data_IF_977207818716
#
_entry.id   IF_977207818716
#
_cell.length_a   1.000
_cell.length_b   1.000
_cell.length_c   1.000
_cell.angle_alpha   90.00
_cell.angle_beta   90.00
_cell.angle_gamma   90.00
#
_symmetry.space_group_name_H-M   'P 1'
#
loop_
_entity.id
_entity.type
_entity.pdbx_description
1 polymer ?
#
# COMPACT_ATOMS: atom_id res chain seq x y z
N UNK A 1 -24.32 -10.36 1.31
CA UNK A 1 -23.92 -10.69 0.56
C UNK A 1 -25.10 -9.92 -0.17
N UNK A 2 -26.58 -9.86 -0.25
CA UNK A 2 -27.48 -9.59 -0.69
C UNK A 2 -27.12 -7.80 -0.81
N UNK A 3 -26.88 -7.09 0.34
CA UNK A 3 -26.52 -6.11 0.52
C UNK A 3 -25.52 -5.27 -0.18
N UNK A 4 -24.03 -6.32 -0.36
CA UNK A 4 -23.37 -5.50 -1.56
C UNK A 4 -23.56 -5.87 -2.86
N UNK A 5 -24.36 -6.33 -3.13
CA UNK A 5 -24.88 -7.04 -4.89
C UNK A 5 -25.36 -5.79 -4.77
N UNK A 6 -26.88 -4.68 -4.06
CA UNK A 6 -27.59 -3.42 -4.19
C UNK A 6 -26.66 -2.42 -4.31
N UNK A 7 -25.48 -2.25 -3.15
CA UNK A 7 -24.26 -1.33 -3.51
C UNK A 7 -23.83 -1.65 -4.71
N UNK A 8 -23.10 -2.09 -5.19
CA UNK A 8 -22.55 -2.82 -6.47
C UNK A 8 -23.45 -2.21 -7.78
N UNK A 9 -24.92 -2.43 -8.01
CA UNK A 9 -25.62 -2.03 -8.80
C UNK A 9 -25.70 -0.84 -8.55
N UNK A 10 -26.07 0.27 -7.33
CA UNK A 10 -25.92 1.35 -7.17
C UNK A 10 -24.48 2.03 -7.40
N UNK A 11 -23.79 1.58 -7.39
CA UNK A 11 -22.28 2.42 -7.68
C UNK A 11 -21.97 1.94 -8.65
N UNK A 12 -22.84 1.18 -10.05
CA UNK A 12 -22.93 1.26 -11.37
C UNK A 12 -20.96 0.22 -11.77
N UNK A 13 -20.86 -0.31 -11.11
CA UNK A 13 -19.58 -1.33 -11.05
C UNK A 13 -20.13 -2.66 -11.57
N UNK A 14 -19.65 -2.68 -12.88
CA UNK A 14 -19.12 -3.57 -14.04
C UNK A 14 -18.35 -4.73 -13.62
N UNK A 15 -17.81 -4.96 -12.28
CA UNK A 15 -17.15 -5.76 -12.08
C UNK A 15 -17.53 -7.50 -11.83
N UNK A 16 -17.81 -8.15 -12.76
CA UNK A 16 -17.89 -9.66 -12.21
C UNK A 16 -17.29 -10.03 -11.09
N UNK A 17 -17.83 -10.22 -10.13
CA UNK A 17 -16.53 -11.24 -9.14
C UNK A 17 -16.59 -10.26 -8.17
N UNK A 18 -15.21 -10.98 -7.55
CA UNK A 18 -14.82 -9.85 -5.93
C UNK A 18 -13.56 -8.77 -6.48
N UNK A 19 -13.47 -8.16 -5.75
CA UNK A 19 -12.49 -6.96 -5.89
C UNK A 19 -10.88 -7.43 -5.77
N UNK A 20 -9.73 -8.34 -7.02
CA UNK A 20 -8.51 -8.33 -6.73
C UNK A 20 -7.87 -7.83 -6.09
N UNK A 21 -7.28 -8.20 -4.90
CA UNK A 21 -6.39 -7.42 -3.93
C UNK A 21 -5.41 -6.79 -4.58
N UNK A 22 -4.80 -6.97 -5.46
CA UNK A 22 -3.36 -6.99 -6.39
C UNK A 22 -3.48 -5.73 -7.66
N UNK A 23 -4.81 -5.44 -7.71
CA UNK A 23 -5.16 -4.75 -8.36
C UNK A 23 -5.66 -2.93 -7.94
N UNK A 24 -4.93 -2.27 -8.73
CA UNK A 24 -4.96 -0.44 -8.68
C UNK A 24 -6.25 -0.42 -9.34
N UNK A 25 -7.07 0.13 -8.65
CA UNK A 25 -8.51 0.45 -9.21
C UNK A 25 -8.43 2.39 -8.97
N UNK A 26 -9.06 2.85 -9.85
CA UNK A 26 -9.23 4.15 -10.24
C UNK A 26 -10.01 4.82 -9.03
N UNK A 27 -9.52 5.99 -8.54
CA UNK A 27 -10.33 6.45 -6.89
C UNK A 27 -11.55 6.75 -7.36
N UNK A 28 -12.09 7.24 -8.27
CA UNK A 28 -13.57 7.48 -8.62
C UNK A 28 -14.37 5.96 -8.23
N UNK A 29 -14.11 4.86 -8.44
CA UNK A 29 -14.57 3.86 -7.64
C UNK A 29 -14.90 3.30 -6.45
N UNK A 30 -13.68 3.96 -5.27
CA UNK A 30 -14.10 3.80 -4.17
C UNK A 30 -15.13 5.45 -3.42
N UNK A 31 -14.85 5.93 -4.11
CA UNK A 31 -16.21 7.17 -4.10
C UNK A 31 -17.49 7.30 -3.94
N UNK A 32 -17.55 6.55 -5.25
CA UNK A 32 -18.64 5.96 -5.94
C UNK A 32 -19.04 4.54 -5.08
N UNK A 33 -18.51 3.80 -4.64
CA UNK A 33 -18.78 2.73 -3.72
C UNK A 33 -19.02 3.17 -2.31
N UNK A 34 -18.12 4.49 -1.74
CA UNK A 34 -18.77 4.82 -0.37
C UNK A 34 -19.92 5.89 0.12
N UNK A 35 -20.38 6.43 -1.53
CA UNK A 35 -21.71 6.96 -1.91
C UNK A 35 -22.73 6.35 -2.18
N UNK A 36 -22.67 5.18 -2.92
CA UNK A 36 -23.57 4.24 -2.86
C UNK A 36 -23.87 3.01 -1.76
N UNK A 37 -22.82 2.93 -0.74
CA UNK A 37 -23.08 2.55 0.68
C UNK A 37 -23.56 3.61 1.70
N UNK A 38 -23.87 4.62 1.08
CA UNK A 38 -23.96 5.30 2.65
C UNK A 38 -25.46 5.62 1.98
N UNK A 39 -25.85 5.68 0.88
CA UNK A 39 -27.49 5.87 0.32
C UNK A 39 -28.42 4.46 0.55
N UNK A 40 -27.38 3.12 0.56
CA UNK A 40 -28.18 2.26 0.75
C UNK A 40 -28.44 1.38 2.22
N UNK A 41 -27.09 2.22 2.93
CA UNK A 41 -27.31 1.93 4.28
C UNK A 41 -27.49 2.87 5.44
N UNK A 42 -28.75 4.00 4.63
CA UNK A 42 -29.10 5.88 5.69
C UNK A 42 -28.05 5.70 6.30
N UNK A 43 -26.51 5.50 6.25
CA UNK A 43 -25.89 6.01 7.28
C UNK A 43 -24.99 7.23 6.59
N UNK A 44 -24.74 8.07 7.54
CA UNK A 44 -24.14 9.10 7.02
C UNK A 44 -22.97 9.04 6.99
N UNK A 45 -22.18 9.59 5.84
CA UNK A 45 -20.55 9.14 4.80
C UNK A 45 -19.72 8.75 5.68
N UNK A 46 -20.10 9.86 6.65
CA UNK A 46 -18.56 9.77 7.77
C UNK A 46 -18.40 8.58 8.39
N UNK A 47 -19.54 7.67 9.05
CA UNK A 47 -19.97 6.39 9.46
C UNK A 47 -19.49 5.41 9.10
N UNK A 48 -19.63 5.23 7.65
CA UNK A 48 -19.62 4.16 6.76
C UNK A 48 -17.78 3.73 6.65
N UNK A 49 -17.18 5.30 6.48
CA UNK A 49 -15.76 5.57 6.37
C UNK A 49 -15.18 4.52 7.46
N UNK A 50 -15.54 4.80 8.80
CA UNK A 50 -15.43 4.45 10.32
C UNK A 50 -15.74 2.56 10.60
N UNK A 51 -16.80 1.95 10.31
CA UNK A 51 -16.58 0.64 10.80
C UNK A 51 -15.77 -0.03 9.75
N UNK A 52 -15.31 0.32 8.23
CA UNK A 52 -14.53 -0.31 7.74
C UNK A 52 -13.30 -1.22 7.64
N UNK A 53 -12.81 -0.44 8.62
CA UNK A 53 -10.93 -0.28 8.91
C UNK A 53 -10.68 -1.09 10.50
N UNK A 54 -12.09 -1.36 11.44
CA UNK A 54 -11.43 -2.26 12.43
C UNK A 54 -11.09 -3.46 12.05
N UNK A 55 -11.28 -3.71 10.95
CA UNK A 55 -10.57 -5.25 10.65
C UNK A 55 -8.85 -4.66 10.16
N UNK A 56 -8.57 -3.68 9.75
CA UNK A 56 -7.52 -3.54 9.24
C UNK A 56 -6.49 -3.06 9.62
N UNK A 57 -6.66 -2.79 10.71
CA UNK A 57 -6.05 -1.76 12.30
C UNK A 57 -5.08 -3.03 12.28
N UNK A 58 -5.13 -4.38 12.94
CA UNK A 58 -4.21 -5.09 13.43
C UNK A 58 -2.89 -4.76 12.83
N UNK A 59 -2.44 -4.17 11.98
CA UNK A 59 -1.25 -3.92 11.47
C UNK A 59 -0.31 -2.51 12.18
N UNK A 60 -1.50 -1.83 11.81
CA UNK A 60 -0.67 -0.58 12.95
C UNK A 60 -0.58 -0.71 14.23
N UNK A 61 -0.79 -1.71 15.31
CA UNK A 61 -0.57 -2.45 16.29
C UNK A 61 0.61 -2.21 17.12
N UNK A 62 1.77 -1.46 16.40
CA UNK A 62 2.91 -1.17 16.83
C UNK A 62 4.14 -0.48 16.56
N UNK A 63 3.34 0.89 16.36
CA UNK A 63 3.93 1.95 15.69
C UNK A 63 3.67 3.62 16.58
N UNK A 64 3.81 4.15 17.42
CA UNK A 64 3.46 5.09 16.89
C UNK A 64 3.13 5.80 16.28
N UNK A 65 2.42 7.10 16.18
CA UNK A 65 1.82 8.06 14.76
C UNK A 65 2.98 8.07 13.87
N UNK A 66 3.78 8.60 14.76
CA UNK A 66 5.03 9.39 14.37
C UNK A 66 6.15 8.52 13.04
N UNK A 67 6.07 7.19 13.54
CA UNK A 67 6.64 6.07 12.57
C UNK A 67 5.23 5.92 11.44
N UNK A 68 4.50 6.10 11.15
CA UNK A 68 3.36 5.81 10.13
C UNK A 68 3.83 5.91 8.77
N UNK A 69 4.37 7.28 8.63
CA UNK A 69 5.45 7.21 7.14
C UNK A 69 6.34 6.29 7.03
N UNK A 70 7.27 5.89 8.38
CA UNK A 70 8.19 4.42 7.65
C UNK A 70 6.99 3.48 7.19
N UNK A 71 6.17 3.34 8.08
CA UNK A 71 5.18 2.03 8.08
C UNK A 71 4.85 2.29 6.37
N UNK A 72 4.59 3.45 5.99
CA UNK A 72 3.98 3.37 4.34
C UNK A 72 4.83 3.31 3.66
N UNK A 73 6.17 4.24 3.99
CA UNK A 73 7.59 3.91 2.66
C UNK A 73 7.22 2.14 2.68
N UNK A 74 7.54 1.09 4.01
CA UNK A 74 7.46 0.09 3.50
C UNK A 74 6.26 -0.80 2.87
N UNK A 75 5.39 -0.53 3.19
CA UNK A 75 4.20 -1.01 2.55
C UNK A 75 4.05 -0.54 0.89
N UNK A 76 4.74 0.48 0.22
CA UNK A 76 5.14 1.04 -0.68
C UNK A 76 5.57 0.83 -1.49
N UNK A 77 6.91 -0.38 -0.74
CA UNK A 77 7.74 -1.59 -1.61
C UNK A 77 6.79 -3.09 -1.89
N UNK A 78 5.78 -3.26 -1.13
CA UNK A 78 5.27 -4.48 -1.66
C UNK A 78 3.81 -3.93 -2.25
N UNK A 79 2.92 -2.88 -1.99
CA UNK A 79 2.24 -2.37 -3.18
C UNK A 79 2.74 -1.69 -4.63
N UNK A 80 3.16 -1.88 -5.36
CA UNK A 80 3.73 -0.97 -6.51
C UNK A 80 2.90 0.29 -6.92
N UNK A 81 3.00 1.18 -6.57
CA UNK A 81 2.00 2.64 -7.63
C UNK A 81 1.27 3.30 -6.03
N UNK A 82 1.33 2.39 -4.71
CA UNK A 82 0.59 2.79 -3.58
C UNK A 82 1.05 4.48 -3.36
N UNK A 83 -0.05 5.20 -2.93
CA UNK A 83 0.28 7.11 -2.72
C UNK A 83 -0.11 6.85 -1.35
N UNK A 84 0.88 6.72 -0.34
CA UNK A 84 0.59 6.60 0.92
C UNK A 84 0.53 8.41 1.44
N UNK A 85 -0.71 8.90 2.48
CA UNK A 85 -0.91 9.97 3.14
C UNK A 85 0.22 10.10 4.44
N UNK A 86 0.56 11.45 4.21
CA UNK A 86 1.87 11.85 5.27
C UNK A 86 1.77 12.33 7.16
N UNK A 87 2.30 11.62 7.76
CA UNK A 87 1.50 12.09 9.20
C UNK A 87 2.48 12.84 10.35
N UNK A 88 2.39 14.25 10.83
CA UNK A 88 3.14 14.71 11.48
C UNK A 88 2.44 14.76 12.68
N UNK A 89 3.15 14.99 14.45
CA UNK A 89 2.54 15.09 15.33
C UNK A 89 3.16 16.54 16.12
N UNK A 90 2.81 17.68 16.75
CA UNK A 90 2.85 18.59 17.35
C UNK A 90 1.82 18.69 18.71
N UNK A 91 2.38 19.63 19.71
CA UNK A 91 1.81 19.69 20.74
C UNK A 91 1.36 20.93 20.41
N UNK A 92 -0.07 21.14 21.07
CA UNK A 92 -1.17 22.73 21.44
C UNK A 92 -0.27 23.31 22.21
N UNK A 93 -0.65 24.49 21.92
CA UNK A 93 -0.11 25.88 22.61
C UNK A 93 -0.09 26.07 24.11
N UNK A 94 -2.00 24.76 24.20
CA UNK A 94 -2.39 25.20 25.76
C UNK A 94 -2.68 23.99 25.85
N UNK A 95 -2.21 22.95 27.31
CA UNK A 95 -2.30 21.82 27.80
C UNK A 95 -1.71 21.20 26.88
N UNK A 96 -2.63 19.05 27.63
CA UNK A 96 -1.72 18.13 26.93
C UNK A 96 -2.25 17.82 25.68
N UNK A 97 -2.90 18.58 24.80
CA UNK A 97 -3.64 17.76 23.58
C UNK A 97 -2.14 18.44 22.48
N UNK A 98 -2.95 17.37 21.74
CA UNK A 98 -2.37 16.73 20.27
C UNK A 98 -2.73 17.67 19.03
N UNK A 99 -1.58 18.05 18.41
CA UNK A 99 -2.28 18.42 17.33
C UNK A 99 -1.52 17.73 16.05
N UNK A 100 -2.14 16.65 15.68
CA UNK A 100 -2.10 15.81 14.48
C UNK A 100 -1.98 16.74 12.46
N UNK A 101 -1.00 16.72 11.92
CA UNK A 101 -0.85 16.94 10.73
C UNK A 101 -1.76 15.87 9.57
N UNK A 102 -2.04 16.12 8.87
CA UNK A 102 -2.60 15.22 7.97
C UNK A 102 -2.21 15.73 6.60
N UNK A 103 -1.65 15.24 5.48
CA UNK A 103 -0.90 15.27 4.45
C UNK A 103 -1.34 14.57 3.33
N UNK A 104 -1.95 14.46 2.43
CA UNK A 104 -2.97 13.58 1.34
C UNK A 104 -3.21 14.57 0.14
N UNK A 105 -2.75 13.55 -1.75
CA UNK A 105 -3.55 13.85 -2.80
C UNK A 105 -4.55 13.90 -2.86
N UNK A 106 -5.53 12.93 -1.86
CA UNK A 106 -6.55 12.22 -1.95
C UNK A 106 -7.70 13.54 -0.90
N UNK A 107 -8.45 13.93 -1.49
CA UNK A 107 -9.34 14.60 -1.07
C UNK A 107 -10.16 13.80 -0.52
N UNK A 108 -11.18 14.08 0.49
CA UNK A 108 -12.46 13.57 0.98
C UNK A 108 -12.17 11.87 2.12
N UNK A 109 -11.23 11.36 1.80
CA UNK A 109 -10.73 10.21 3.00
C UNK A 109 -10.45 10.64 4.39
N UNK A 110 -10.56 12.30 4.44
CA UNK A 110 -10.04 12.76 6.49
C UNK A 110 -10.81 12.10 7.43
N UNK A 111 -12.21 11.47 6.88
CA UNK A 111 -12.50 10.83 8.45
C UNK A 111 -12.66 9.61 8.15
N UNK A 112 -11.39 8.58 7.56
CA UNK A 112 -10.66 7.07 7.22
C UNK A 112 -9.55 7.84 8.82
N UNK A 113 -9.19 8.88 9.03
CA UNK A 113 -8.05 8.92 9.98
C UNK A 113 -8.88 9.27 10.97
N UNK A 114 -10.04 9.68 10.94
CA UNK A 114 -10.50 9.69 12.67
C UNK A 114 -10.93 8.82 12.94
N UNK A 115 -11.61 7.63 12.44
CA UNK A 115 -11.40 5.90 12.27
C UNK A 115 -10.44 5.75 13.34
N UNK A 116 -9.24 5.60 12.57
CA UNK A 116 -8.47 5.05 12.53
C UNK A 116 -8.42 5.65 14.30
N UNK A 117 -7.16 6.40 13.98
CA UNK A 117 -6.60 6.89 15.89
C UNK A 117 -7.67 6.44 16.26
N UNK A 118 -9.19 6.65 16.49
CA UNK A 118 -10.31 6.16 17.66
C UNK A 118 -9.95 4.67 17.90
N UNK A 119 -10.33 4.04 17.24
CA UNK A 119 -9.91 2.40 17.41
C UNK A 119 -8.60 2.45 17.85
N UNK A 120 -7.72 3.20 17.01
CA UNK A 120 -6.15 2.83 17.67
C UNK A 120 -5.74 2.89 19.14
N UNK A 121 -6.60 4.26 19.85
CA UNK A 121 -6.86 4.73 20.60
C UNK A 121 -7.37 4.21 22.14
N UNK A 122 -8.66 3.59 21.49
CA UNK A 122 -9.55 2.80 22.09
C UNK A 122 -8.54 1.18 22.29
N UNK A 123 -8.13 0.61 21.32
CA UNK A 123 -7.62 -0.66 21.51
C UNK A 123 -6.81 -0.60 22.41
N UNK A 124 -5.52 0.48 22.26
CA UNK A 124 -4.21 0.09 22.19
C UNK A 124 -3.89 0.70 23.93
N UNK A 125 -4.15 2.08 24.59
CA UNK A 125 -4.31 2.70 25.36
C UNK A 125 -5.40 2.80 25.79
N UNK A 126 -6.82 1.80 25.91
CA UNK A 126 -8.08 2.07 26.55
C UNK A 126 -8.33 3.16 26.59
N UNK A 127 -8.60 3.96 26.23
CA UNK A 127 -8.79 6.10 25.91
C UNK A 127 -9.79 6.49 25.03
N UNK A 128 -10.70 6.86 25.45
CA UNK A 128 -11.56 7.55 24.74
C UNK A 128 -11.00 8.95 24.22
N UNK A 129 -10.41 8.73 22.84
CA UNK A 129 -10.07 10.48 22.17
C UNK A 129 -11.02 11.30 21.56
N UNK A 130 -11.02 12.21 21.98
CA UNK A 130 -12.09 13.27 20.84
C UNK A 130 -11.41 13.55 19.69
N UNK A 131 -11.26 13.50 19.00
CA UNK A 131 -10.43 14.09 17.42
C UNK A 131 -11.23 15.14 16.80
N UNK A 132 -10.90 16.41 17.23
CA UNK A 132 -11.72 17.65 16.64
C UNK A 132 -11.28 18.03 15.03
N UNK A 133 -11.69 17.73 14.07
CA UNK A 133 -11.28 18.02 12.78
C UNK A 133 -11.45 20.11 12.68
N UNK A 134 -10.09 20.38 12.40
CA UNK A 134 -9.71 21.79 12.13
C UNK A 134 -9.76 22.03 10.76
N UNK A 135 -10.52 22.52 10.11
CA UNK A 135 -10.18 23.06 8.43
C UNK A 135 -9.98 24.89 8.99
N UNK A 136 -8.69 25.10 8.33
CA UNK A 136 -8.22 26.17 8.58
C UNK A 136 -7.99 26.57 6.60
N UNK A 137 -8.59 27.68 6.39
CA UNK A 137 -8.42 28.42 4.89
C UNK A 137 -7.10 28.68 4.42
N UNK A 138 -6.01 28.55 5.26
CA UNK A 138 -5.05 29.45 5.08
C UNK A 138 -4.15 27.75 5.07
N UNK A 139 -4.14 26.72 5.32
CA UNK A 139 -3.36 25.68 5.79
C UNK A 139 -3.44 24.50 4.31
N UNK A 140 -2.14 24.28 3.84
CA UNK A 140 -2.40 23.32 2.92
C UNK A 140 -2.19 21.82 3.19
N UNK A 141 -2.79 21.80 4.13
CA UNK A 141 -3.41 20.22 5.21
C UNK A 141 -4.28 20.37 6.28
N UNK A 142 -4.62 18.95 6.43
CA UNK A 142 -5.95 19.31 7.60
C UNK A 142 -4.99 18.90 9.06
N UNK A 143 -5.19 19.54 10.19
CA UNK A 143 -5.47 19.06 11.55
C UNK A 143 -6.42 19.10 12.23
N UNK A 144 -6.06 17.65 12.94
CA UNK A 144 -6.75 16.95 13.68
C UNK A 144 -6.41 17.52 15.44
N UNK A 145 -7.27 17.90 16.01
CA UNK A 145 -6.88 18.36 17.34
C UNK A 145 -7.14 16.76 18.02
N UNK A 146 -6.49 16.22 18.73
CA UNK A 146 -6.29 15.40 19.69
C UNK A 146 -6.36 15.56 21.12
N UNK A 147 -7.96 15.61 21.94
CA UNK A 147 -8.44 15.94 23.29
C UNK A 147 -8.41 14.02 24.30
N UNK A 148 -7.42 14.08 25.11
CA UNK A 148 -7.55 13.05 25.89
C UNK A 148 -9.05 13.29 26.90
N UNK A 149 -9.94 12.42 26.93
CA UNK A 149 -10.85 12.35 27.96
C UNK A 149 -10.43 11.55 28.92
N UNK A 150 -10.24 12.05 30.08
CA UNK A 150 -9.77 11.10 31.07
C UNK A 150 -8.67 10.72 31.44
N UNK A 151 -7.21 11.85 31.73
CA UNK A 151 -6.11 11.45 32.32
C UNK A 151 -5.99 11.17 33.62
N UNK A 152 -6.14 9.75 34.48
CA UNK A 152 -4.97 9.88 35.03
C UNK A 152 -3.52 10.02 34.73
N UNK A 153 -3.07 11.23 35.34
CA UNK A 153 -1.59 11.56 35.30
C UNK A 153 -0.62 10.03 35.58
N UNK A 154 -0.60 9.26 34.05
CA UNK A 154 0.45 8.29 34.54
C UNK A 154 1.62 9.31 33.84
N UNK A 155 2.63 9.46 34.71
CA UNK A 155 3.75 10.16 34.93
C UNK A 155 4.61 9.11 33.97
N UNK A 156 4.96 8.88 32.92
CA UNK A 156 5.96 8.48 32.43
C UNK A 156 6.49 8.70 30.66
N UNK A 157 7.43 9.15 30.80
CA UNK A 157 9.00 8.53 30.59
C UNK A 157 9.72 9.69 30.59
N UNK A 158 10.82 8.88 31.88
CA UNK A 158 12.15 9.79 32.25
C UNK A 158 13.01 9.18 31.39
N UNK A 159 13.69 10.18 30.81
CA UNK A 159 14.90 9.44 29.63
C UNK A 159 15.73 9.00 30.45
N UNK A 160 15.82 7.03 30.37
CA UNK A 160 16.85 6.56 30.77
C UNK A 160 18.17 6.22 30.22
N UNK A 161 18.31 7.37 29.29
CA UNK A 161 19.51 7.74 28.91
C UNK A 161 20.90 8.65 29.82
N UNK A 162 20.64 7.75 31.18
CA UNK A 162 21.48 8.09 32.00
C UNK A 162 22.69 6.80 31.88
N UNK A 163 23.76 7.64 30.24
CA UNK A 163 24.85 6.91 30.76
C UNK A 163 26.08 7.63 31.73
N UNK A 164 25.98 6.66 32.46
CA UNK A 164 27.51 7.68 33.75
C UNK A 164 28.33 7.82 33.27
N UNK A 165 28.78 9.42 33.10
CA UNK A 165 29.83 10.44 32.74
C UNK A 165 30.96 9.93 33.78
N UNK A 166 31.58 8.74 34.15
CA UNK A 166 32.54 8.34 34.84
C UNK A 166 33.74 8.15 33.83
N UNK A 167 34.25 8.98 33.30
CA UNK A 167 35.86 8.71 32.66
C UNK A 167 35.96 10.08 31.29
N UNK A 168 37.40 10.22 31.70
CA UNK A 168 37.72 10.89 30.65
C UNK A 168 37.07 10.26 28.87
N UNK A 169 36.36 10.80 28.27
CA UNK A 169 35.63 10.40 27.49
C UNK A 169 36.76 10.81 25.70
N UNK A 170 37.78 10.29 25.96
CA UNK A 170 38.61 9.58 24.91
C UNK A 170 37.81 9.13 23.25
N UNK A 171 37.74 9.53 22.38
CA UNK A 171 37.13 9.58 21.10
C UNK A 171 37.38 8.18 20.16
N UNK A 172 36.90 7.35 20.62
CA UNK A 172 37.43 5.68 20.52
C UNK A 172 37.24 5.33 19.11
N UNK A 173 36.32 6.14 18.28
CA UNK A 173 36.67 6.00 17.05
C UNK A 173 37.07 7.17 16.30
N UNK A 174 37.78 7.04 15.08
CA UNK A 174 38.75 7.77 14.44
C UNK A 174 37.69 8.67 13.15
N UNK A 175 37.11 9.93 12.65
CA UNK A 175 36.57 10.39 11.66
C UNK A 175 36.77 9.45 10.57
N UNK A 176 37.92 8.70 10.12
CA UNK A 176 38.17 8.07 8.80
C UNK A 176 37.02 6.56 9.74
N UNK A 177 37.17 5.83 10.22
CA UNK A 177 36.25 4.73 10.57
C UNK A 177 34.76 5.01 10.88
N UNK A 178 34.19 6.38 11.37
CA UNK A 178 33.08 6.42 11.34
C UNK A 178 32.74 7.09 10.09
N UNK A 179 33.52 7.27 8.94
CA UNK A 179 33.12 7.76 7.65
C UNK A 179 32.56 6.28 6.41
N UNK A 180 33.77 5.45 7.06
CA UNK A 180 33.59 3.78 6.76
C UNK A 180 32.21 3.10 7.22
N UNK A 181 32.11 3.55 8.55
CA UNK A 181 30.52 2.99 9.25
C UNK A 181 29.36 3.49 8.59
N UNK A 182 29.51 4.63 8.49
CA UNK A 182 28.08 5.69 8.09
C UNK A 182 28.33 5.96 6.94
N UNK A 183 28.56 5.30 5.54
CA UNK A 183 28.88 6.08 4.15
C UNK A 183 27.96 6.92 3.66
N UNK A 184 26.42 7.33 4.28
CA UNK A 184 25.62 8.29 4.14
C UNK A 184 25.43 9.10 5.54
N UNK A 185 26.09 10.04 5.41
CA UNK A 185 26.15 10.89 6.54
C UNK A 185 26.63 12.34 6.04
N UNK A 186 26.16 13.57 6.45
CA UNK A 186 26.52 14.83 6.64
C UNK A 186 26.63 15.73 8.14
N UNK A 187 27.83 16.42 7.99
CA UNK A 187 28.01 16.96 9.30
C UNK A 187 28.14 19.00 8.40
N UNK A 188 27.64 19.76 8.91
CA UNK A 188 27.58 21.02 8.79
C UNK A 188 27.26 21.66 10.40
N UNK A 189 28.14 22.89 10.05
CA UNK A 189 27.78 24.31 11.17
C UNK A 189 26.40 24.78 11.13
N UNK A 190 26.62 26.62 11.87
CA UNK A 190 25.56 26.95 12.01
C UNK A 190 24.99 27.97 10.86
N UNK A 191 25.98 27.95 9.67
CA UNK A 191 26.01 28.73 8.59
C UNK A 191 25.25 27.54 7.23
N UNK A 192 24.99 26.49 7.63
CA UNK A 192 24.73 25.31 6.74
C UNK A 192 26.05 24.87 5.82
N UNK A 193 27.50 25.17 6.09
CA UNK A 193 28.51 25.09 5.61
C UNK A 193 28.89 23.28 5.78
N UNK A 194 28.95 22.71 4.77
CA UNK A 194 29.40 21.36 5.38
C UNK A 194 30.73 21.32 5.58
N UNK A 195 31.00 20.34 7.10
CA UNK A 195 32.44 20.28 7.10
C UNK A 195 32.92 18.92 7.20
N UNK A 196 31.78 17.98 7.15
CA UNK A 196 31.82 16.47 6.71
C UNK A 196 30.78 15.71 5.97
N UNK A 197 31.36 14.65 5.39
CA UNK A 197 30.69 14.14 4.19
C UNK A 197 30.85 12.35 4.13
N UNK A 198 30.15 11.67 4.57
CA UNK A 198 30.15 10.27 4.14
C UNK A 198 30.60 10.14 2.45
N UNK A 199 31.62 8.73 2.70
CA UNK A 199 31.97 7.96 1.55
C UNK A 199 31.06 8.20 -0.06
N UNK A 200 30.15 7.74 0.37
CA UNK A 200 29.56 7.05 -0.59
C UNK A 200 28.43 8.47 -1.29
N UNK A 201 28.10 9.32 -0.28
CA UNK A 201 27.24 10.60 -0.49
C UNK A 201 28.32 11.42 -1.49
N UNK A 202 29.41 11.69 -0.63
CA UNK A 202 30.77 12.11 -1.87
C UNK A 202 30.88 11.76 -3.30
N UNK A 203 31.34 10.65 -3.07
CA UNK A 203 31.43 9.87 -4.64
C UNK A 203 30.29 9.96 -5.51
N UNK A 204 28.78 10.19 -5.29
CA UNK A 204 27.79 10.05 -6.33
C UNK A 204 27.44 11.78 -6.43
N UNK A 205 27.80 12.45 -5.22
CA UNK A 205 27.84 14.17 -5.48
C UNK A 205 29.03 14.59 -4.75
N UNK A 206 30.31 15.42 -5.76
CA UNK A 206 31.17 15.15 -5.88
C UNK A 206 31.11 17.08 -4.99
N UNK A 207 30.49 17.45 -5.70
CA UNK A 207 30.65 19.54 -5.33
C UNK A 207 30.13 19.23 -3.98
N UNK A 208 29.60 18.13 -2.77
CA UNK A 208 29.39 17.96 -1.55
C UNK A 208 31.16 18.29 -0.72
N UNK A 209 31.78 19.52 -1.41
CA UNK A 209 33.57 19.45 -0.76
C UNK A 209 33.21 20.14 0.27
N UNK A 210 33.78 19.34 1.64
CA UNK A 210 33.75 19.92 2.70
C UNK A 210 34.76 21.12 2.71
N UNK A 211 33.93 21.82 4.07
CA UNK A 211 34.66 23.56 4.18
C UNK A 211 34.09 24.51 2.79
N UNK A 212 33.88 24.34 2.01
CA UNK A 212 33.24 24.99 0.49
C UNK A 212 31.61 25.14 0.70
N UNK A 213 31.51 24.12 0.50
CA UNK A 213 29.88 23.60 -0.05
C UNK A 213 28.81 24.27 0.80
N UNK A 214 28.00 25.17 0.61
CA UNK A 214 26.60 25.28 1.15
C UNK A 214 25.42 24.48 0.92
N UNK A 215 25.00 23.38 2.14
CA UNK A 215 23.90 22.87 1.80
C UNK A 215 22.57 22.99 0.84
N UNK A 216 22.19 24.07 1.21
CA UNK A 216 21.16 24.34 0.15
C UNK A 216 21.47 24.72 -1.23
N UNK A 217 22.57 24.96 -1.96
CA UNK A 217 23.13 24.83 -2.93
C UNK A 217 22.67 23.97 -3.83
N UNK A 218 23.13 22.35 -3.13
CA UNK A 218 22.92 21.09 -3.21
C UNK A 218 21.74 20.35 -2.70
N UNK A 219 21.10 20.52 -1.99
CA UNK A 219 19.79 20.00 -1.38
C UNK A 219 18.91 21.11 -1.15
N UNK A 220 17.71 20.61 -1.03
CA UNK A 220 16.31 21.09 -1.28
C UNK A 220 15.45 19.80 0.29
N UNK A 221 14.95 21.06 1.26
CA UNK A 221 14.37 20.21 2.02
C UNK A 221 13.07 19.80 1.68
N UNK A 222 12.73 18.50 1.73
CA UNK A 222 11.81 18.58 1.75
C UNK A 222 10.69 17.87 2.66
N UNK A 223 11.26 17.49 3.62
CA UNK A 223 10.18 17.13 5.15
C UNK A 223 11.34 17.42 6.06
N UNK A 224 10.83 18.21 6.80
CA UNK A 224 9.46 18.89 7.34
C UNK A 224 9.37 20.41 6.65
N UNK A 225 8.39 20.57 6.30
CA UNK A 225 8.05 21.86 5.45
C UNK A 225 8.47 23.03 6.62
N UNK A 226 10.00 22.92 6.58
CA UNK A 226 10.21 24.42 7.24
C UNK A 226 11.57 24.99 6.72
N UNK A 227 11.93 26.78 7.19
CA UNK A 227 12.78 26.95 5.88
C UNK A 227 13.56 26.52 6.10
N UNK A 228 15.16 25.96 5.27
CA UNK A 228 16.13 25.28 5.45
C UNK A 228 17.10 26.06 5.96
N UNK A 229 17.36 26.39 7.29
CA UNK A 229 18.17 26.63 8.46
C UNK A 229 18.51 26.25 9.51
N UNK A 230 19.17 26.49 10.45
CA UNK A 230 20.04 25.91 11.30
C UNK A 230 19.32 25.66 12.45
N UNK A 231 18.11 27.02 13.01
CA UNK A 231 17.69 27.04 14.07
C UNK A 231 16.01 26.23 14.03
N UNK A 232 15.55 26.47 12.18
CA UNK A 232 14.46 25.62 11.89
C UNK A 232 14.83 24.31 11.96
N UNK A 233 15.63 23.46 11.73
CA UNK A 233 16.24 22.32 12.26
C UNK A 233 16.18 21.69 13.17
N UNK A 234 16.81 22.73 13.95
CA UNK A 234 16.76 22.32 15.53
C UNK A 234 15.22 22.13 16.25
N UNK A 235 14.67 23.49 15.59
CA UNK A 235 13.25 23.00 16.50
C UNK A 235 12.77 22.12 16.14
N UNK A 236 13.01 21.24 15.83
CA UNK A 236 12.51 20.28 14.47
C UNK A 236 13.12 18.70 14.45
N UNK A 237 13.95 19.14 15.52
CA UNK A 237 15.34 17.98 15.88
C UNK A 237 14.45 16.57 15.98
N UNK A 238 13.41 16.01 16.49
CA UNK A 238 13.04 14.65 16.60
C UNK A 238 12.36 14.12 15.71
N UNK A 239 12.07 15.22 14.72
CA UNK A 239 11.26 14.68 13.11
C UNK A 239 12.08 14.12 11.96
N UNK A 240 11.52 13.56 11.65
CA UNK A 240 12.65 12.55 10.50
C UNK A 240 12.57 13.60 9.58
N UNK A 241 14.31 14.12 8.45
CA UNK A 241 14.20 15.04 7.86
C UNK A 241 14.56 13.90 6.44
N UNK A 242 14.25 14.76 4.95
CA UNK A 242 14.58 14.23 3.92
C UNK A 242 14.85 15.16 3.17
N UNK A 243 16.13 15.21 2.80
CA UNK A 243 16.95 15.88 1.47
C UNK A 243 16.67 15.42 0.48
N UNK A 244 16.14 16.14 -0.73
CA UNK A 244 16.57 16.04 -1.96
C UNK A 244 17.28 16.40 -2.67
N UNK A 245 18.56 15.74 -3.60
CA UNK A 245 19.59 16.62 -3.90
C UNK A 245 18.64 17.45 -5.51
N UNK A 246 19.21 18.77 -5.68
CA UNK A 246 19.02 19.04 -6.90
C UNK A 246 19.31 18.10 -8.38
N UNK A 247 18.30 18.96 -9.29
CA UNK A 247 18.33 18.15 -10.50
C UNK A 247 19.85 18.57 -11.35
N UNK A 248 21.29 17.58 -12.49
CA UNK A 248 21.80 17.45 -12.96
C UNK A 248 22.77 17.21 -11.84
N UNK A 249 22.67 17.33 -10.77
CA UNK A 249 23.69 17.14 -10.03
C UNK A 249 24.73 15.44 -10.17
N UNK A 250 23.90 14.44 -10.02
CA UNK A 250 24.16 13.24 -10.19
C UNK A 250 25.46 12.94 -11.22
N UNK A 251 26.26 12.06 -10.94
CA UNK A 251 27.62 11.36 -11.84
C UNK A 251 26.44 10.15 -12.25
N UNK A 252 25.83 10.20 -13.68
CA UNK A 252 25.09 9.00 -14.38
C UNK A 252 25.16 9.42 -15.64
N UNK A 253 25.14 8.80 -16.20
CA UNK A 253 25.22 8.66 -17.37
C UNK A 253 24.12 8.07 -17.96
N UNK A 254 23.03 9.58 -19.11
CA UNK A 254 21.84 9.92 -18.60
C UNK A 254 21.72 8.45 -20.10
N UNK A 255 20.92 7.67 -20.22
CA UNK A 255 20.52 6.47 -20.94
C UNK A 255 19.18 7.39 -21.41
N UNK A 256 19.44 7.27 -22.87
CA UNK A 256 18.35 8.08 -24.04
C UNK A 256 16.74 7.77 -24.27
N UNK A 257 16.48 6.82 -23.05
CA UNK A 257 15.31 6.27 -23.10
C UNK A 257 14.44 6.48 -21.86
N UNK A 258 14.21 7.68 -21.41
CA UNK A 258 12.94 7.85 -20.08
C UNK A 258 11.88 8.55 -20.72
N UNK A 259 10.81 8.27 -20.36
CA UNK A 259 9.68 8.89 -20.24
C UNK A 259 9.82 10.33 -19.67
N UNK A 260 8.80 11.11 -20.16
CA UNK A 260 8.99 13.15 -20.06
C UNK A 260 8.27 13.28 -18.33
N UNK A 261 7.49 12.29 -17.63
CA UNK A 261 6.73 12.28 -16.59
C UNK A 261 7.46 11.70 -15.08
N UNK A 262 8.80 10.60 -15.60
CA UNK A 262 9.23 10.25 -14.38
C UNK A 262 10.52 10.63 -14.68
N UNK A 263 11.52 10.51 -15.44
CA UNK A 263 12.98 11.37 -15.42
C UNK A 263 12.91 11.92 -14.53
N UNK A 264 12.05 13.20 -14.55
CA UNK A 264 12.64 14.09 -13.56
C UNK A 264 13.20 14.08 -11.73
N UNK A 265 12.21 12.72 -11.26
CA UNK A 265 12.36 12.28 -9.98
C UNK A 265 13.82 11.01 -9.70
N UNK A 266 14.27 10.17 -10.87
CA UNK A 266 15.18 9.31 -11.40
C UNK A 266 16.41 10.28 -11.04
N UNK A 267 16.79 11.34 -11.43
CA UNK A 267 17.65 12.08 -11.42
C UNK A 267 17.88 12.83 -10.01
N UNK A 268 17.80 12.41 -9.06
CA UNK A 268 17.68 13.04 -7.73
C UNK A 268 17.86 12.67 -6.50
N UNK A 269 18.60 12.53 -5.67
CA UNK A 269 19.00 11.38 -4.78
C UNK A 269 17.84 12.29 -3.53
N UNK A 270 17.49 11.25 -2.83
CA UNK A 270 16.83 11.37 -1.46
C UNK A 270 17.57 10.69 -0.69
N UNK A 271 17.47 11.90 0.37
CA UNK A 271 18.22 10.96 1.65
C UNK A 271 16.99 11.16 2.91
N UNK A 272 16.54 9.97 3.73
CA UNK A 272 15.64 10.08 4.92
C UNK A 272 16.27 9.63 5.70
N UNK A 273 16.60 10.45 7.35
CA UNK A 273 17.68 10.30 7.86
C UNK A 273 16.39 11.35 8.98
N UNK A 274 17.51 10.99 10.63
CA UNK A 274 17.82 11.73 11.63
C UNK A 274 18.82 13.31 11.67
N UNK A 275 18.35 14.25 12.08
CA UNK A 275 19.28 16.07 12.85
C UNK A 275 19.47 15.57 13.97
N UNK A 276 21.11 15.16 14.56
CA UNK A 276 21.39 15.19 15.49
C UNK A 276 22.72 16.16 15.80
N UNK A 277 22.48 17.05 17.18
CA UNK A 277 22.79 18.12 17.46
C UNK A 277 24.20 18.13 18.12
N UNK A 278 25.24 18.15 17.95
CA UNK A 278 26.80 18.09 18.41
C UNK A 278 26.78 19.30 19.03
N UNK A 279 26.76 19.72 20.14
CA UNK A 279 27.06 20.71 21.01
C UNK A 279 28.37 21.21 21.39
N UNK A 280 29.47 20.24 21.51
CA UNK A 280 30.95 20.52 20.82
C UNK A 280 31.36 20.95 19.95
N UNK A 281 30.99 20.69 18.80
CA UNK A 281 31.14 21.48 17.32
C UNK A 281 30.23 22.64 17.16
N UNK A 282 29.03 22.52 17.69
CA UNK A 282 28.10 23.62 17.14
C UNK A 282 27.54 23.13 15.58
N UNK A 283 27.82 21.96 15.26
CA UNK A 283 27.45 21.43 14.28
C UNK A 283 26.46 20.66 14.26
N UNK A 284 25.12 20.05 12.97
CA UNK A 284 24.43 18.71 13.00
C UNK A 284 25.24 17.71 12.54
N UNK A 285 24.78 16.83 12.79
CA UNK A 285 25.06 15.59 12.45
C UNK A 285 23.90 15.11 11.71
N UNK A 286 23.49 14.86 10.25
CA UNK A 286 22.59 14.22 9.30
C UNK A 286 23.63 12.80 9.57
N UNK A 287 22.62 12.12 10.09
CA UNK A 287 22.39 10.35 9.82
C UNK A 287 21.64 9.78 9.08
N UNK A 288 21.65 9.16 7.95
CA UNK A 288 20.22 9.28 6.60
C UNK A 288 20.88 7.99 5.78
N UNK A 289 19.64 7.14 5.41
CA UNK A 289 20.13 6.06 4.02
C UNK A 289 18.81 7.48 2.98
N UNK A 290 19.71 6.35 1.99
CA UNK A 290 18.76 6.66 0.14
C UNK A 290 17.43 5.91 -0.16
N UNK A 291 16.61 6.54 0.08
CA UNK A 291 15.35 5.92 -0.13
C UNK A 291 15.35 5.62 -1.33
N UNK A 292 15.27 4.58 -1.39
CA UNK A 292 15.48 3.36 -2.70
C UNK A 292 14.27 2.16 -2.39
N UNK A 293 13.81 2.14 -3.92
CA UNK A 293 12.77 0.73 -3.88
C UNK A 293 13.64 -0.45 -4.22
N UNK A 294 14.06 -0.13 -5.55
CA UNK A 294 14.87 -1.24 -5.76
C UNK A 294 15.98 -1.56 -6.21
N UNK A 295 16.91 -2.17 -6.97
CA UNK A 295 17.99 -2.81 -7.12
C UNK A 295 18.19 -1.40 -8.59
N UNK A 296 17.47 -0.92 -9.10
CA UNK A 296 17.42 -0.19 -10.53
C UNK A 296 17.86 0.80 -10.00
N UNK A 297 16.56 1.38 -9.10
CA UNK A 297 17.09 3.08 -8.48
C UNK A 297 18.42 3.26 -8.52
N UNK A 298 18.84 2.10 -7.07
CA UNK A 298 20.34 2.21 -6.77
C UNK A 298 21.34 2.03 -8.04
N UNK A 299 21.36 1.95 -8.88
CA UNK A 299 22.54 2.11 -10.14
C UNK A 299 21.64 3.00 -11.02
N UNK A 300 20.95 3.66 -11.09
CA UNK A 300 20.42 4.78 -12.03
C UNK A 300 20.57 5.63 -11.03
N UNK A 301 21.16 6.12 -9.74
CA UNK A 301 21.55 7.04 -8.80
C UNK A 301 22.78 6.90 -8.65
N UNK A 302 23.96 5.99 -9.10
CA UNK A 302 25.17 5.76 -8.67
C UNK A 302 25.43 4.98 -7.57
N UNK A 303 24.46 4.48 -6.84
CA UNK A 303 24.91 3.65 -5.81
C UNK A 303 24.85 2.19 -5.74
N UNK A 304 26.03 1.72 -5.24
CA UNK A 304 26.24 0.40 -4.99
C UNK A 304 25.57 0.23 -3.98
N UNK A 305 24.75 -1.36 -3.89
CA UNK A 305 24.84 -2.05 -2.39
C UNK A 305 25.72 -2.21 -1.59
N UNK A 306 26.86 -2.47 -2.11
CA UNK A 306 27.96 -2.10 -1.26
C UNK A 306 28.32 -0.84 -0.52
N UNK A 307 27.45 0.07 -0.50
CA UNK A 307 27.65 1.02 0.36
C UNK A 307 26.68 1.23 1.39
N UNK A 308 25.61 0.31 1.16
CA UNK A 308 24.90 0.31 2.16
C UNK A 308 25.54 -0.34 3.28
N UNK A 309 25.32 0.15 4.64
CA UNK A 309 26.44 -0.39 5.33
C UNK A 309 25.18 -1.87 5.80
N UNK A 310 26.08 -3.26 6.05
CA UNK A 310 25.13 -4.54 6.76
C UNK A 310 24.12 -4.12 7.92
N UNK A 311 24.58 -3.19 8.74
CA UNK A 311 23.65 -3.03 10.35
C UNK A 311 22.62 -1.58 9.70
N UNK A 312 22.86 -1.53 8.49
CA UNK A 312 21.55 -0.84 7.78
C UNK A 312 20.99 -1.19 7.27
N UNK A 313 19.34 -1.56 8.14
CA UNK A 313 18.26 -2.26 7.53
C UNK A 313 17.53 -1.96 6.41
N UNK A 314 17.98 -0.54 5.71
CA UNK A 314 17.72 -0.07 4.23
C UNK A 314 18.49 -1.38 3.25
N UNK A 315 19.12 -1.97 3.41
CA UNK A 315 19.98 -2.89 2.51
C UNK A 315 18.87 -4.30 2.59
N UNK A 316 18.45 -4.58 3.60
CA UNK A 316 17.47 -5.97 4.03
C UNK A 316 16.53 -5.33 3.35
N UNK A 317 15.72 -4.02 3.28
CA UNK A 317 14.17 -3.72 2.86
C UNK A 317 14.75 -3.66 0.97
N UNK A 318 15.81 -3.56 1.16
CA UNK A 318 15.92 -3.31 -0.99
C UNK A 318 15.44 -4.99 -1.52
N UNK A 319 16.69 -5.69 -0.73
CA UNK A 319 16.24 -7.13 -0.92
C UNK A 319 15.50 -7.54 -1.42
N UNK A 320 14.33 -7.33 0.05
CA UNK A 320 13.24 -8.38 0.65
C UNK A 320 12.13 -7.21 -0.73
N UNK A 321 12.65 -5.97 -0.87
CA UNK A 321 11.79 -5.10 -2.26
C UNK A 321 11.91 -5.74 -3.33
N UNK A 322 12.56 -6.67 -4.04
CA UNK A 322 13.09 -7.23 -5.10
C UNK A 322 12.47 -8.79 -4.95
N UNK A 323 12.41 -9.09 -4.20
CA UNK A 323 11.25 -10.76 -3.92
C UNK A 323 9.85 -10.75 -3.87
N UNK A 324 9.23 -9.04 -2.92
CA UNK A 324 8.28 -9.32 -2.75
C UNK A 324 7.72 -8.66 -3.69
N UNK A 325 8.36 -7.66 -4.40
CA UNK A 325 7.76 -7.26 -6.04
C UNK A 325 7.81 -8.56 -7.00
N UNK A 326 8.64 -9.38 -7.02
CA UNK A 326 8.58 -10.94 -8.47
C UNK A 326 7.42 -11.64 -7.16
N UNK A 327 7.42 -12.23 -5.79
CA UNK A 327 6.36 -12.40 -5.55
C UNK A 327 4.76 -11.98 -6.05
N UNK A 328 4.88 -10.41 -5.85
CA UNK A 328 3.56 -9.76 -6.31
C UNK A 328 3.12 -10.07 -7.80
N UNK A 329 4.40 -10.04 -8.59
CA UNK A 329 3.52 -10.26 -10.30
C UNK A 329 3.58 -11.56 -10.10
N UNK A 330 3.91 -12.35 -9.87
CA UNK A 330 3.85 -13.65 -9.99
C UNK A 330 2.00 -14.12 -9.45
N UNK A 331 1.93 -13.63 -7.97
CA UNK A 331 0.82 -14.40 -7.65
C UNK A 331 -0.26 -12.93 -8.09
N UNK A 332 -0.07 -12.46 -8.52
CA UNK A 332 -1.23 -11.21 -9.21
C UNK A 332 -1.49 -12.24 -10.89
N UNK A 333 -0.37 -12.59 -11.38
CA UNK A 333 -0.68 -13.39 -12.95
C UNK A 333 -1.71 -14.52 -12.32
N UNK A 334 -1.16 -15.50 -11.35
CA UNK A 334 -2.13 -16.42 -10.69
C UNK A 334 -3.51 -15.90 -10.27
N UNK A 335 -3.55 -14.74 -9.76
CA UNK A 335 -4.99 -14.14 -9.52
C UNK A 335 -6.09 -14.33 -10.73
N UNK A 336 -5.47 -13.54 -11.82
CA UNK A 336 -5.95 -13.54 -12.70
C UNK A 336 -5.97 -14.42 -13.82
N UNK A 337 -4.99 -15.41 -13.44
CA UNK A 337 -5.22 -16.93 -14.38
C UNK A 337 -6.31 -17.43 -13.91
N UNK A 338 -6.44 -17.93 -12.49
CA UNK A 338 -7.40 -18.67 -11.45
C UNK A 338 -8.76 -17.98 -12.05
N UNK A 339 -8.93 -16.39 -12.34
CA UNK A 339 -10.37 -15.94 -12.19
C UNK A 339 -11.04 -15.73 -13.77
N UNK A 340 -10.16 -15.81 -14.26
CA UNK A 340 -10.00 -16.62 -16.44
C UNK A 340 -10.54 -18.15 -16.13
N UNK A 341 -10.07 -19.03 -15.45
CA UNK A 341 -10.07 -20.38 -15.24
C UNK A 341 -11.42 -20.59 -14.95
N UNK A 342 -12.05 -19.69 -13.69
CA UNK A 342 -13.38 -19.69 -13.26
C UNK A 342 -14.59 -19.48 -14.37
N UNK A 343 -14.14 -18.14 -14.97
CA UNK A 343 -15.25 -17.93 -15.85
C UNK A 343 -15.41 -19.00 -16.43
N UNK A 344 -14.07 -19.71 -17.22
CA UNK A 344 -14.29 -20.93 -18.66
C UNK A 344 -14.99 -21.82 -18.07
N UNK A 345 -14.83 -22.39 -16.30
CA UNK A 345 -15.38 -23.48 -16.31
C UNK A 345 -17.28 -23.46 -15.68
N UNK A 346 -16.76 -22.00 -15.44
CA UNK A 346 -18.88 -21.59 -15.44
C UNK A 346 -19.43 -22.00 -16.81
N UNK A 347 -18.45 -20.85 -18.02
CA UNK A 347 -19.30 -21.17 -19.52
C UNK A 347 -19.58 -22.73 -19.64
N UNK A 348 -18.45 -23.57 -19.23
CA UNK A 348 -18.37 -24.81 -20.21
C UNK A 348 -19.35 -25.86 -19.14
N UNK A 349 -19.51 -25.30 -18.19
CA UNK A 349 -20.93 -25.93 -17.46
C UNK A 349 -22.34 -25.39 -17.55
N UNK A 350 -22.46 -24.53 -18.27
CA UNK A 350 -23.37 -23.69 -18.85
C UNK A 350 -23.66 -24.27 -20.25
N UNK A 351 -22.93 -24.31 -20.83
CA UNK A 351 -22.53 -25.20 -22.31
C UNK A 351 -23.36 -26.59 -22.17
N UNK A 352 -22.18 -27.56 -21.01
CA UNK A 352 -23.05 -28.92 -20.71
C UNK A 352 -23.97 -29.14 -20.32
N UNK A 353 -24.75 -28.14 -19.32
CA UNK A 353 -26.54 -27.97 -19.15
C UNK A 353 -27.08 -27.81 -20.11
N UNK A 354 -27.01 -27.06 -21.45
CA UNK A 354 -27.48 -26.80 -22.89
C UNK A 354 -27.56 -27.98 -23.70
N UNK A 355 -26.29 -28.60 -23.26
CA UNK A 355 -26.17 -30.04 -24.00
C UNK A 355 -26.86 -31.42 -23.24
N UNK A 356 -27.08 -31.39 -21.94
CA UNK A 356 -27.58 -32.42 -21.27
C UNK A 356 -29.13 -32.28 -21.79
N UNK A 357 -29.27 -30.63 -21.69
CA UNK A 357 -30.91 -30.51 -22.33
C UNK A 357 -30.87 -31.01 -23.17
N UNK A 358 -30.38 -30.98 -24.34
CA UNK A 358 -30.90 -31.62 -25.33
C UNK A 358 -30.69 -32.51 -25.61
N UNK A 359 -29.93 -33.57 -25.06
CA UNK A 359 -29.87 -35.03 -24.93
C UNK A 359 -31.12 -35.63 -24.61
N UNK A 360 -32.02 -34.59 -23.33
CA UNK A 360 -32.84 -34.73 -22.47
C UNK A 360 -34.35 -34.66 -23.22
N UNK A 361 -34.18 -33.42 -24.16
CA UNK A 361 -35.40 -33.47 -24.87
C UNK A 361 -35.44 -34.90 -25.96
N UNK A 362 -36.79 -35.02 -25.74
CA UNK A 362 -37.09 -36.45 -26.57
C UNK A 362 -37.19 -36.22 -27.90
N UNK A 363 -36.18 -36.79 -28.37
CA UNK A 363 -36.15 -37.04 -29.64
C UNK A 363 -36.99 -38.70 -30.32
N UNK A 364 -37.84 -38.06 -31.16
CA UNK A 364 -38.83 -38.99 -31.48
C UNK A 364 -37.89 -40.19 -32.19
N UNK A 365 -37.00 -40.98 -32.30
CA UNK A 365 -37.16 -42.14 -32.57
C UNK A 365 -35.86 -42.56 -32.09
N UNK A 366 -35.76 -44.06 -31.65
CA UNK A 366 -34.87 -44.75 -30.92
C UNK A 366 -33.82 -45.18 -31.76
N UNK A 367 -33.24 -44.92 -32.74
CA UNK A 367 -32.13 -45.83 -33.53
C UNK A 367 -30.77 -44.67 -33.89
N UNK A 368 -29.61 -45.42 -33.68
CA UNK A 368 -28.55 -44.13 -34.15
C UNK A 368 -27.50 -43.44 -32.87
N UNK A 369 -27.42 -43.61 -31.98
CA UNK A 369 -25.57 -42.75 -31.89
C UNK A 369 -25.43 -43.94 -30.54
N UNK A 370 -24.83 -45.61 -30.57
CA UNK A 370 -24.64 -45.73 -29.59
C UNK A 370 -23.10 -45.30 -29.51
N UNK A 371 -22.25 -44.97 -28.73
CA UNK A 371 -20.64 -44.79 -28.56
C UNK A 371 -19.91 -44.45 -27.33
N UNK A 372 -20.62 -45.18 -26.22
CA UNK A 372 -19.53 -45.76 -24.91
C UNK A 372 -20.02 -47.34 -24.66
N UNK A 373 -18.89 -47.97 -24.75
CA UNK A 373 -19.15 -49.57 -23.92
C UNK A 373 -19.43 -49.72 -22.79
N UNK A 374 -20.58 -50.16 -22.68
CA UNK A 374 -21.38 -50.29 -21.22
C UNK A 374 -21.57 -51.94 -21.59
N UNK A 375 -21.49 -52.88 -20.69
CA UNK A 375 -22.01 -54.17 -21.30
C UNK A 375 -23.89 -54.26 -21.31
N UNK A 376 -24.70 -54.81 -22.51
CA UNK A 376 -26.13 -55.00 -22.31
C UNK A 376 -26.27 -56.11 -21.63
N UNK A 377 -27.11 -56.33 -20.75
CA UNK A 377 -27.94 -57.36 -20.32
C UNK A 377 -29.30 -57.71 -21.25
N UNK A 378 -29.56 -58.10 -21.90
CA UNK A 378 -31.05 -58.59 -22.39
C UNK A 378 -31.94 -59.03 -21.23
N UNK A 379 -32.95 -58.41 -20.81
CA UNK A 379 -34.07 -58.30 -20.69
C UNK A 379 -35.46 -58.63 -21.42
N UNK A 380 -35.84 -59.76 -21.80
CA UNK A 380 -37.17 -59.64 -22.41
C UNK A 380 -38.06 -59.35 -21.83
N UNK A 381 -39.09 -59.05 -22.30
CA UNK A 381 -40.63 -58.19 -21.55
C UNK A 381 -41.82 -58.28 -22.61
N UNK A 382 -42.36 -59.37 -22.57
CA UNK A 382 -43.69 -59.15 -23.65
C UNK A 382 -44.94 -58.62 -22.65
N UNK A 383 -45.52 -57.39 -23.66
CA UNK A 383 -46.95 -57.17 -22.90
C UNK A 383 -47.16 -55.80 -23.48
N UNK A 384 -47.51 -55.18 -25.06
CA UNK A 384 -47.97 -54.26 -25.88
C UNK A 384 -49.36 -53.73 -24.90
N UNK A 385 -48.99 -52.17 -24.53
CA UNK A 385 -50.84 -51.68 -24.72
C UNK A 385 -50.62 -50.62 -25.27
N UNK A 386 -51.81 -50.47 -25.82
CA UNK A 386 -52.18 -49.28 -26.97
C UNK A 386 -52.86 -48.20 -25.72
N UNK A 387 -52.38 -46.66 -25.99
CA UNK A 387 -53.20 -45.52 -25.84
C UNK A 387 -53.20 -45.07 -26.98
N UNK A 388 -54.72 -44.88 -27.51
CA UNK A 388 -55.22 -43.72 -28.16
C UNK A 388 -55.33 -42.45 -27.94
N UNK A 389 -55.28 -41.80 -28.72
CA UNK A 389 -55.31 -40.45 -28.87
C UNK A 389 -56.51 -40.01 -30.42
N UNK A 390 -57.49 -39.29 -29.92
CA UNK A 390 -58.75 -39.11 -30.45
C UNK A 390 -58.63 -37.81 -31.50
N UNK A 391 -58.02 -37.77 -32.32
CA UNK A 391 -57.97 -36.21 -33.08
C UNK A 391 -58.25 -36.57 -34.57
N UNK A 392 -59.90 -37.51 -34.97
CA UNK A 392 -60.15 -36.41 -36.12
C UNK A 392 -59.27 -37.00 -37.62
N UNK A 393 -59.91 -38.11 -38.12
CA UNK A 393 -60.48 -38.34 -39.57
C UNK A 393 -59.04 -38.84 -40.45
N UNK A 394 -59.16 -39.97 -40.72
CA UNK A 394 -59.01 -40.78 -41.88
C UNK A 394 -59.19 -42.02 -41.22
N UNK A 395 -60.35 -42.88 -42.20
CA UNK A 395 -61.20 -44.05 -42.86
C UNK A 395 -59.66 -44.94 -42.96
N UNK A 396 -59.25 -45.81 -42.36
CA UNK A 396 -59.19 -47.14 -43.56
C UNK A 396 -58.67 -48.31 -42.25
N UNK A 397 -59.45 -49.14 -42.12
CA UNK A 397 -59.51 -50.79 -41.35
C UNK A 397 -59.27 -51.64 -42.17
N UNK A 398 -58.36 -52.18 -42.07
CA UNK A 398 -57.26 -53.33 -42.98
C UNK A 398 -56.75 -54.34 -41.77
N UNK A 399 -57.72 -55.21 -41.60
CA UNK A 399 -57.38 -56.31 -40.99
C UNK A 399 -57.38 -57.76 -41.58
N UNK A 400 -55.77 -58.19 -41.26
CA UNK A 400 -55.68 -59.54 -41.78
C UNK A 400 -55.53 -60.29 -40.66
N UNK A 401 -56.40 -61.18 -39.54
CA UNK A 401 -56.17 -62.37 -38.92
C UNK A 401 -55.16 -63.54 -40.29
N UNK A 402 -54.85 -64.06 -39.87
CA UNK A 402 -54.64 -65.26 -38.73
C UNK A 402 -53.89 -66.86 -38.92
N UNK A 403 -53.72 -67.29 -37.67
CA UNK A 403 -53.49 -68.82 -37.36
C UNK A 403 -51.84 -69.10 -36.93
N UNK A 404 -51.70 -69.57 -35.66
CA UNK A 404 -51.31 -70.89 -35.52
C UNK A 404 -50.01 -71.56 -35.55
N UNK A 405 -49.13 -71.96 -35.10
CA UNK A 405 -49.00 -73.19 -34.10
C UNK A 405 -48.08 -73.01 -33.08
#
# INVERSE_FOLDING_TARGET
EDVWEDIKREAQLDVEGQFLVRIIYEDAKTYDLVAAASKVLSMFFNHVLKCKIETTISIIYATSIQNLDALHDHLGTIYPGMRAPSFRCTDAEKGNNLILHYYSEREGLQDIVIGIIKTVAQQIHGTEMCVIQHKSEECDHIKFLIEEKDSEEEAFYEDLDGFEENGTQETRISPYTFCKAFPFHLIFDRNLMLTQCGNAIFRVLPQLQPGICNLPSVFSLVRPHIDFSFQGMLSHINTVFVLRSKEGLLNVETSENEDELTGAEISCLRLKGQMIYLPEAENILFLCSPSVMNLDDLTRRGLYLSDIPLHDATRDLVLLGEQFREEYKLTQELEILTDRLQHTLRALEDEKKKTDRFVETPNPSPSLFDRRPSPIYFFFICGISFLLNDSNKQREMTVHHYFKT
#
